data_IF_412143391465
#
_entry.id   IF_412143391465
#
_cell.length_a   1.000
_cell.length_b   1.000
_cell.length_c   1.000
_cell.angle_alpha   90.00
_cell.angle_beta   90.00
_cell.angle_gamma   90.00
#
_symmetry.space_group_name_H-M   'P 1'
#
loop_
_entity.id
_entity.type
_entity.pdbx_description
1 polymer ?
#
# COMPACT_ATOMS: atom_id res chain seq x y z
N UNK A 1 -29.98 16.60 -18.16
CA UNK A 1 -31.37 16.49 -17.01
C UNK A 1 -30.59 15.22 -16.23
N UNK A 2 -30.39 15.94 -14.92
CA UNK A 2 -29.84 15.29 -13.29
C UNK A 2 -30.93 14.68 -12.82
N UNK A 3 -30.55 12.95 -12.78
CA UNK A 3 -31.92 12.30 -11.54
C UNK A 3 -30.82 11.07 -11.12
N UNK A 4 -30.49 11.03 -10.05
CA UNK A 4 -30.76 10.97 -8.64
C UNK A 4 -30.53 10.00 -8.38
N UNK A 5 -29.82 9.78 -6.86
CA UNK A 5 -28.91 10.22 -5.95
C UNK A 5 -27.65 10.11 -5.02
N UNK A 6 -26.94 10.88 -4.97
CA UNK A 6 -26.42 10.25 -3.97
C UNK A 6 -27.29 10.06 -2.26
N UNK A 7 -27.15 8.67 -2.03
CA UNK A 7 -27.86 8.38 -0.93
C UNK A 7 -27.32 8.97 0.24
N UNK A 8 -27.68 10.12 0.98
CA UNK A 8 -27.51 10.55 1.75
C UNK A 8 -27.61 9.76 3.25
N UNK A 9 -26.87 9.84 3.84
CA UNK A 9 -26.65 9.29 5.09
C UNK A 9 -25.21 7.87 5.47
N UNK A 10 -25.86 6.78 5.23
CA UNK A 10 -25.18 5.85 5.61
C UNK A 10 -24.49 4.98 4.44
N UNK A 11 -24.97 5.28 3.21
CA UNK A 11 -24.64 4.63 1.91
C UNK A 11 -23.17 4.75 1.74
N UNK A 12 -23.29 6.24 1.60
CA UNK A 12 -21.58 7.14 1.23
C UNK A 12 -21.11 6.57 1.79
N UNK A 13 -21.01 6.17 3.65
CA UNK A 13 -20.34 5.75 4.30
C UNK A 13 -19.36 4.57 4.35
N UNK A 14 -20.96 3.28 3.90
CA UNK A 14 -20.47 1.94 3.69
C UNK A 14 -19.79 1.94 2.15
N UNK A 15 -19.87 3.04 0.99
CA UNK A 15 -19.23 2.88 -0.02
C UNK A 15 -17.45 3.39 0.42
N UNK A 16 -17.54 4.47 1.13
CA UNK A 16 -16.00 4.56 1.68
C UNK A 16 -15.59 3.86 2.37
N UNK A 17 -15.90 2.29 3.44
CA UNK A 17 -15.42 1.89 3.93
C UNK A 17 -15.50 0.90 2.87
N UNK A 18 -15.71 0.15 1.92
CA UNK A 18 -15.52 -0.35 0.52
C UNK A 18 -14.16 -0.27 0.05
N UNK A 19 -14.34 1.36 -0.36
CA UNK A 19 -13.01 1.50 -0.88
C UNK A 19 -11.80 1.69 -0.52
N UNK A 20 -11.70 2.08 1.07
CA UNK A 20 -10.91 1.89 1.97
C UNK A 20 -10.56 0.27 1.99
N UNK A 21 -11.40 -0.42 2.30
CA UNK A 21 -11.20 -1.78 2.44
C UNK A 21 -10.12 -2.64 1.41
N UNK A 22 -10.51 -1.87 0.04
CA UNK A 22 -10.39 -2.55 -1.26
C UNK A 22 -8.68 -2.05 -1.50
N UNK A 23 -8.36 -0.41 -1.33
CA UNK A 23 -6.84 0.40 -1.16
C UNK A 23 -6.53 -0.67 0.11
N UNK A 24 -6.67 -0.72 1.30
CA UNK A 24 -6.13 -1.58 2.24
C UNK A 24 -5.64 -3.00 1.69
N UNK A 25 -6.01 -3.61 0.94
CA UNK A 25 -5.89 -4.50 0.78
C UNK A 25 -4.75 -4.52 -0.42
N UNK A 26 -4.64 -3.53 -1.80
CA UNK A 26 -4.03 -2.90 -2.40
C UNK A 26 -2.22 -2.62 -1.59
N UNK A 27 -2.31 -1.97 -0.97
CA UNK A 27 -1.64 -1.34 -0.15
C UNK A 27 -0.71 -2.44 1.00
N UNK A 28 -1.46 -3.50 1.53
CA UNK A 28 -0.55 -4.65 1.77
C UNK A 28 -0.24 -5.55 0.80
N UNK A 29 -0.69 -5.82 -0.09
CA UNK A 29 -0.20 -6.31 -1.03
C UNK A 29 1.04 -5.62 -2.18
N UNK A 30 1.38 -4.21 -2.17
CA UNK A 30 2.66 -3.77 -2.38
C UNK A 30 3.65 -3.49 -1.42
N UNK A 31 3.06 -3.31 -0.46
CA UNK A 31 4.29 -3.38 1.08
C UNK A 31 5.14 -5.08 0.97
N UNK A 32 4.35 -5.97 0.90
CA UNK A 32 4.54 -7.80 0.51
C UNK A 32 5.41 -7.07 -0.65
N UNK A 33 5.53 -7.16 -1.81
CA UNK A 33 6.49 -7.36 -2.64
C UNK A 33 7.70 -5.81 -2.26
N UNK A 34 7.04 -4.66 -2.15
CA UNK A 34 8.16 -3.62 -1.27
C UNK A 34 9.09 -4.63 -0.30
N UNK A 35 8.66 -5.15 0.27
CA UNK A 35 9.89 -5.90 1.33
C UNK A 35 10.84 -7.25 0.34
N UNK A 36 9.95 -8.20 -0.60
CA UNK A 36 10.23 -8.95 -1.16
C UNK A 36 11.68 -8.20 -2.23
N UNK A 37 11.43 -7.71 -2.69
CA UNK A 37 12.63 -6.89 -3.44
C UNK A 37 14.00 -5.88 -2.54
N UNK A 38 13.46 -5.25 -1.45
CA UNK A 38 14.08 -5.43 -0.79
C UNK A 38 15.19 -5.82 -0.02
N UNK A 39 14.79 -7.00 0.44
CA UNK A 39 15.14 -8.51 0.98
C UNK A 39 16.24 -8.77 -0.22
N UNK A 40 15.48 -8.98 -1.17
CA UNK A 40 16.66 -9.01 -2.11
C UNK A 40 17.56 -7.95 -3.36
N UNK A 41 17.81 -6.80 -2.37
CA UNK A 41 18.55 -6.17 -2.69
C UNK A 41 18.41 -5.05 -4.30
N UNK A 42 17.34 -5.43 -4.57
CA UNK A 42 17.29 -5.38 -5.90
C UNK A 42 17.46 -3.33 -6.26
N UNK A 43 17.01 -2.62 -5.64
CA UNK A 43 16.98 -1.31 -5.39
C UNK A 43 18.64 -0.95 -6.19
N UNK A 44 19.57 -1.43 -5.66
CA UNK A 44 21.07 -1.53 -6.11
C UNK A 44 21.13 -1.08 -7.62
N UNK A 45 20.33 -2.14 -8.62
CA UNK A 45 20.46 -2.59 -10.14
C UNK A 45 19.78 -0.55 -10.63
N UNK A 46 19.13 -0.40 -9.84
CA UNK A 46 18.93 1.15 -9.98
C UNK A 46 19.73 2.33 -9.57
N UNK A 47 21.04 1.70 -9.12
CA UNK A 47 21.71 3.16 -8.41
C UNK A 47 21.52 3.40 -7.04
N UNK A 48 20.25 2.58 -6.27
CA UNK A 48 19.66 2.97 -5.08
C UNK A 48 20.22 2.28 -3.88
N UNK A 49 20.57 2.94 -3.12
CA UNK A 49 21.28 2.47 -1.22
C UNK A 49 20.00 1.50 -0.70
N UNK A 50 19.21 2.22 -1.10
CA UNK A 50 17.96 1.92 -0.25
C UNK A 50 16.24 1.40 -0.71
N UNK A 51 15.66 0.80 -0.17
CA UNK A 51 14.24 0.84 -0.90
C UNK A 51 13.61 2.36 -0.84
N UNK A 52 13.47 2.95 0.29
CA UNK A 52 12.95 4.24 0.40
C UNK A 52 13.10 5.16 -0.25
N UNK A 53 14.96 5.44 -0.96
CA UNK A 53 15.19 6.12 -1.95
C UNK A 53 14.77 5.43 -3.57
N UNK A 54 14.56 4.12 -3.94
CA UNK A 54 13.89 3.65 -4.77
C UNK A 54 12.66 4.69 -4.98
N UNK A 55 11.93 4.04 -4.25
CA UNK A 55 10.06 4.45 -3.94
C UNK A 55 10.24 6.37 -4.25
N UNK A 56 11.06 6.65 -3.34
CA UNK A 56 11.17 8.39 -3.51
C UNK A 56 11.29 8.93 -5.10
N UNK A 57 12.69 8.30 -5.69
CA UNK A 57 13.09 8.00 -6.65
C UNK A 57 12.37 7.77 -8.03
N UNK A 58 11.87 6.69 -8.08
CA UNK A 58 11.14 6.00 -9.32
C UNK A 58 9.70 6.23 -9.19
N UNK A 59 9.39 6.10 -8.11
CA UNK A 59 7.93 6.04 -7.45
C UNK A 59 7.51 7.38 -7.43
N UNK A 60 7.99 8.31 -7.10
CA UNK A 60 7.55 9.60 -6.87
C UNK A 60 7.13 9.88 -5.27
N UNK A 61 7.24 8.68 -4.49
CA UNK A 61 6.71 8.88 -3.24
C UNK A 61 7.33 9.93 -2.28
N UNK A 62 6.57 10.90 -1.34
CA UNK A 62 6.83 11.24 -0.18
C UNK A 62 7.79 10.40 0.55
N UNK A 63 8.97 11.20 1.36
CA UNK A 63 9.61 10.78 2.11
C UNK A 63 8.58 10.01 2.83
N UNK A 64 7.26 10.59 3.86
CA UNK A 64 6.64 9.90 4.69
C UNK A 64 6.06 9.05 4.09
N UNK A 65 5.42 9.07 2.60
CA UNK A 65 4.73 7.52 2.06
C UNK A 65 5.73 6.28 1.92
N UNK A 66 7.34 6.94 1.45
CA UNK A 66 7.79 5.53 1.26
C UNK A 66 8.76 4.82 2.67
N UNK A 67 8.24 5.82 3.58
CA UNK A 67 8.81 5.39 4.83
C UNK A 67 8.01 4.26 5.33
N UNK A 68 7.07 5.00 5.22
CA UNK A 68 5.53 4.19 5.79
C UNK A 68 5.37 3.12 5.00
N UNK A 69 5.64 2.69 3.67
CA UNK A 69 5.89 1.46 2.68
C UNK A 69 6.67 0.54 3.03
N UNK A 70 7.80 0.74 3.28
CA UNK A 70 9.08 -0.10 3.61
C UNK A 70 8.52 -0.63 5.45
N UNK A 71 8.07 0.44 6.20
CA UNK A 71 7.95 -0.18 7.57
C UNK A 71 6.84 -1.22 7.76
N UNK A 72 5.54 -0.79 6.92
CA UNK A 72 4.53 -1.94 6.91
C UNK A 72 4.89 -3.15 6.29
N UNK A 73 6.06 -2.88 4.83
CA UNK A 73 6.65 -4.60 4.68
C UNK A 73 7.38 -5.14 5.67
N UNK A 74 7.75 -4.61 6.51
CA UNK A 74 8.78 -4.97 7.02
C UNK A 74 7.97 -5.36 8.65
N UNK A 75 7.01 -5.55 8.84
CA UNK A 75 6.25 -5.31 9.73
C UNK A 75 5.19 -6.99 9.34
N UNK A 76 5.32 -6.96 8.32
CA UNK A 76 4.16 -7.94 7.52
C UNK A 76 4.64 -8.99 7.43
N UNK A 77 5.83 -9.43 7.30
CA UNK A 77 6.83 -10.15 7.14
C UNK A 77 7.08 -10.91 8.48
N UNK A 78 6.92 -10.41 9.31
CA UNK A 78 6.46 -11.30 11.15
C UNK A 78 5.04 -11.05 11.41
N UNK A 79 3.99 -11.43 10.63
CA UNK A 79 2.68 -11.11 10.86
C UNK A 79 1.97 -12.06 9.77
N UNK A 80 2.48 -12.67 9.27
CA UNK A 80 1.89 -13.75 7.88
C UNK A 80 0.56 -13.44 7.95
N UNK A 81 -0.47 -14.65 9.03
CA UNK A 81 -1.47 -14.22 9.04
C UNK A 81 -2.22 -12.90 8.79
N UNK A 82 -1.97 -11.76 9.22
CA UNK A 82 -2.47 -10.74 8.86
C UNK A 82 -2.15 -10.17 7.78
N UNK A 83 -0.95 -10.59 6.98
CA UNK A 83 -0.86 -10.15 5.45
C UNK A 83 -1.71 -11.30 4.57
N UNK A 84 -2.12 -12.03 4.69
CA UNK A 84 -3.26 -13.13 4.33
C UNK A 84 -4.59 -12.82 4.57
N UNK A 85 -4.89 -11.83 5.47
CA UNK A 85 -6.41 -11.19 5.71
C UNK A 85 -6.22 -10.24 4.86
N UNK A 86 -5.72 -9.92 4.24
CA UNK A 86 -5.58 -9.20 2.89
C UNK A 86 -5.75 -9.24 2.35
N UNK A 87 -5.62 -10.45 1.84
CA UNK A 87 -5.84 -11.04 -0.02
C UNK A 87 -6.84 -11.99 -0.40
N UNK A 88 -7.76 -12.04 1.13
CA UNK A 88 -9.48 -12.57 1.04
C UNK A 88 -10.42 -11.67 0.64
#
# INVERSE_FOLDING_TARGET
MCSGGWQAGDDVLDDVAALVAGRNRTDAALARRVRAVELSQAPERDGQRSMTSWLRGHCRLSSAAAARLVTVGRALEHLPVLAEAHEA
#
